data_IF_107530939776
#
_entry.id   IF_107530939776
#
_cell.length_a   1.000
_cell.length_b   1.000
_cell.length_c   1.000
_cell.angle_alpha   90.00
_cell.angle_beta   90.00
_cell.angle_gamma   90.00
#
_symmetry.space_group_name_H-M   'P 1'
#
loop_
_entity.id
_entity.type
_entity.pdbx_description
1 polymer ?
#
# COMPACT_ATOMS: atom_id res chain seq x y z
N UNK A 1 -6.32 -27.45 5.15
CA UNK A 1 -6.37 -27.85 3.82
C UNK A 1 -7.82 -28.01 3.30
N UNK A 2 -9.01 -28.14 4.47
CA UNK A 2 -10.28 -28.60 3.92
C UNK A 2 -11.04 -27.44 3.62
N UNK A 3 -10.21 -26.33 3.80
CA UNK A 3 -11.36 -24.79 3.28
C UNK A 3 -10.64 -24.97 2.08
N UNK A 4 -9.47 -24.56 1.56
CA UNK A 4 -8.74 -24.14 0.60
C UNK A 4 -9.62 -25.28 -0.77
N UNK A 5 -10.13 -26.76 -0.41
CA UNK A 5 -10.98 -27.47 -1.49
C UNK A 5 -12.48 -26.66 -1.64
N UNK A 6 -12.69 -26.50 -0.30
CA UNK A 6 -14.31 -25.86 -0.71
C UNK A 6 -14.44 -24.68 -1.35
N UNK A 7 -13.30 -23.28 -1.29
CA UNK A 7 -13.10 -22.47 -1.71
C UNK A 7 -12.61 -22.74 -3.56
N UNK A 8 -12.11 -23.79 -3.72
CA UNK A 8 -11.50 -24.07 -5.34
C UNK A 8 -12.91 -24.91 -5.52
N UNK A 9 -13.81 -25.58 -5.14
CA UNK A 9 -14.93 -26.34 -5.69
C UNK A 9 -15.88 -24.71 -6.24
N UNK A 10 -16.26 -24.00 -4.92
CA UNK A 10 -16.98 -22.91 -5.09
C UNK A 10 -16.65 -22.04 -6.73
N UNK A 11 -14.94 -21.64 -6.96
CA UNK A 11 -14.96 -20.98 -7.70
C UNK A 11 -14.88 -21.36 -9.42
N UNK A 12 -14.97 -22.66 -9.04
CA UNK A 12 -15.49 -23.75 -10.44
C UNK A 12 -16.35 -23.54 -10.67
N UNK A 13 -17.68 -23.50 -9.60
CA UNK A 13 -19.09 -23.41 -9.74
C UNK A 13 -19.71 -22.33 -10.93
N UNK A 14 -20.45 -22.87 -12.09
CA UNK A 14 -21.01 -21.59 -12.93
C UNK A 14 -21.96 -20.79 -12.17
N UNK A 15 -22.75 -21.12 -10.98
CA UNK A 15 -23.57 -20.53 -10.69
C UNK A 15 -23.75 -19.70 -9.29
N UNK A 16 -22.19 -18.93 -9.00
CA UNK A 16 -22.08 -17.92 -7.87
C UNK A 16 -22.63 -16.71 -8.72
N UNK A 17 -23.16 -15.65 -8.02
CA UNK A 17 -22.72 -14.52 -8.00
C UNK A 17 -21.38 -13.59 -8.24
N UNK A 18 -21.37 -12.76 -9.35
CA UNK A 18 -19.92 -12.19 -9.54
C UNK A 18 -19.15 -11.56 -8.66
N UNK A 19 -19.84 -10.75 -7.50
CA UNK A 19 -19.27 -10.07 -6.35
C UNK A 19 -18.79 -11.35 -5.64
N UNK A 20 -19.45 -12.57 -5.64
CA UNK A 20 -18.83 -13.57 -4.33
C UNK A 20 -17.73 -13.99 -5.12
N UNK A 21 -16.87 -14.19 -6.69
CA UNK A 21 -15.80 -14.74 -7.29
C UNK A 21 -14.30 -13.76 -6.69
N UNK A 22 -14.59 -12.48 -6.45
CA UNK A 22 -13.51 -11.43 -5.90
C UNK A 22 -13.49 -11.82 -4.93
N UNK A 23 -14.11 -12.44 -3.87
CA UNK A 23 -14.33 -12.47 -2.41
C UNK A 23 -13.22 -13.93 -2.47
N UNK A 24 -13.89 -15.10 -2.98
CA UNK A 24 -13.33 -16.32 -2.85
C UNK A 24 -12.02 -16.07 -3.17
N UNK A 25 -11.69 -15.35 -4.34
CA UNK A 25 -10.37 -15.58 -5.36
C UNK A 25 -9.43 -14.73 -4.32
N UNK A 26 -9.73 -13.65 -3.15
CA UNK A 26 -8.51 -13.50 -2.25
C UNK A 26 -8.77 -13.98 -0.80
N UNK A 27 -9.15 -15.35 -0.61
CA UNK A 27 -9.74 -16.35 0.20
C UNK A 27 -8.64 -17.31 0.27
N UNK A 28 -8.72 -17.98 -1.71
CA UNK A 28 -7.37 -18.73 -1.37
C UNK A 28 -6.02 -18.30 -1.55
N UNK A 29 -6.08 -16.77 -1.50
CA UNK A 29 -4.49 -16.22 -1.60
C UNK A 29 -4.08 -16.73 -0.17
N UNK A 30 -5.00 -16.19 0.53
CA UNK A 30 -5.26 -15.87 2.51
C UNK A 30 -4.72 -17.52 2.58
N UNK A 31 -5.59 -18.56 2.32
CA UNK A 31 -5.40 -19.77 2.50
C UNK A 31 -3.91 -20.11 2.43
N UNK A 32 -3.89 -19.92 1.26
CA UNK A 32 -2.48 -20.54 0.56
C UNK A 32 -1.75 -19.79 1.08
N UNK A 33 -1.42 -18.20 1.46
CA UNK A 33 -0.17 -17.93 2.51
C UNK A 33 -0.95 -18.20 4.21
N UNK A 34 -1.33 -19.11 4.36
CA UNK A 34 -1.66 -19.79 6.07
C UNK A 34 -2.59 -19.16 6.97
N UNK A 35 -2.94 -17.67 6.42
CA UNK A 35 -4.09 -17.41 7.44
C UNK A 35 -5.07 -16.68 6.75
N UNK A 36 -6.16 -17.34 7.68
CA UNK A 36 -7.74 -17.07 7.21
C UNK A 36 -8.54 -16.84 8.38
N UNK A 37 -8.86 -15.75 8.49
CA UNK A 37 -10.36 -15.19 9.78
C UNK A 37 -11.24 -16.14 10.27
N UNK A 38 -11.63 -16.28 11.25
CA UNK A 38 -12.51 -17.05 11.74
C UNK A 38 -13.69 -16.68 10.90
N UNK A 39 -14.29 -15.51 10.64
CA UNK A 39 -15.40 -15.02 10.16
C UNK A 39 -15.22 -15.39 9.09
N UNK A 40 -14.35 -15.08 7.84
CA UNK A 40 -13.84 -15.41 6.77
C UNK A 40 -13.77 -16.85 6.41
N UNK A 41 -14.34 -18.02 7.56
CA UNK A 41 -14.15 -19.36 7.48
C UNK A 41 -15.55 -19.74 7.28
N UNK A 42 -16.20 -19.20 8.29
CA UNK A 42 -17.26 -19.24 8.96
C UNK A 42 -18.57 -18.77 7.17
N UNK A 43 -17.97 -17.79 6.62
CA UNK A 43 -18.73 -17.52 6.04
C UNK A 43 -18.40 -18.41 4.23
N UNK A 44 -16.78 -18.88 4.16
CA UNK A 44 -16.76 -20.27 3.35
C UNK A 44 -17.51 -21.48 3.56
N UNK A 45 -17.65 -21.84 4.86
CA UNK A 45 -18.68 -23.08 5.02
C UNK A 45 -20.45 -22.74 4.84
N UNK A 46 -20.74 -21.74 5.33
CA UNK A 46 -22.41 -21.14 4.84
C UNK A 46 -21.89 -21.18 3.59
N UNK A 47 -21.25 -20.50 2.45
CA UNK A 47 -21.24 -20.38 1.03
C UNK A 47 -21.48 -22.00 0.26
N UNK A 48 -20.60 -23.19 1.41
CA UNK A 48 -19.45 -24.37 0.63
C UNK A 48 -21.22 -24.94 0.59
N UNK A 49 -21.98 -24.58 2.20
CA UNK A 49 -23.06 -26.03 2.76
C UNK A 49 -23.86 -25.70 1.41
N UNK A 50 -24.35 -23.87 1.33
CA UNK A 50 -25.84 -23.18 0.34
C UNK A 50 -25.37 -23.90 -0.71
N UNK A 51 -24.06 -24.15 -1.54
CA UNK A 51 -24.01 -24.37 -2.96
C UNK A 51 -24.00 -26.19 -3.33
N UNK A 52 -24.05 -27.00 -1.86
CA UNK A 52 -24.20 -27.60 -1.80
C UNK A 52 -25.79 -28.58 -1.45
N UNK A 53 -26.68 -27.87 -0.97
CA UNK A 53 -27.89 -27.87 -0.90
C UNK A 53 -28.80 -27.17 -1.81
N UNK A 54 -28.74 -26.52 -3.19
CA UNK A 54 -29.09 -25.90 -3.73
C UNK A 54 -28.83 -26.62 -5.23
N UNK A 55 -29.70 -27.37 -5.43
CA UNK A 55 -30.13 -27.92 -6.70
C UNK A 55 -30.20 -27.05 -8.11
N UNK A 56 -29.23 -27.40 -8.95
CA UNK A 56 -29.29 -26.51 -10.16
C UNK A 56 -30.76 -25.67 -10.92
N UNK A 57 -31.60 -25.41 -10.47
CA UNK A 57 -32.80 -24.89 -10.61
C UNK A 57 -32.43 -23.25 -9.92
N UNK A 58 -32.13 -22.33 -10.41
CA UNK A 58 -32.36 -20.97 -9.93
C UNK A 58 -33.68 -20.67 -9.90
N UNK A 59 -34.35 -20.18 -8.69
CA UNK A 59 -35.71 -19.35 -8.87
C UNK A 59 -35.16 -18.22 -8.43
N UNK A 60 -35.31 -17.32 -9.65
CA UNK A 60 -35.55 -15.81 -8.75
C UNK A 60 -36.00 -15.93 -7.96
N UNK A 61 -35.62 -14.65 -6.65
CA UNK A 61 -36.00 -14.64 -5.11
C UNK A 61 -37.84 -14.55 -5.35
N UNK A 62 -38.59 -15.10 -5.08
CA UNK A 62 -40.13 -14.76 -4.88
C UNK A 62 -40.09 -15.28 -3.39
N UNK A 63 -39.53 -15.34 -2.47
CA UNK A 63 -39.71 -15.59 -1.12
C UNK A 63 -38.56 -14.92 -0.10
N UNK A 64 -39.11 -13.19 -0.74
CA UNK A 64 -39.06 -12.08 0.58
C UNK A 64 -40.47 -12.08 0.69
N UNK A 65 -40.69 -12.60 2.04
CA UNK A 65 -42.05 -12.38 2.42
C UNK A 65 -42.15 -11.09 2.56
N UNK A 66 -43.25 -10.31 2.39
CA UNK A 66 -43.95 -8.74 1.89
C UNK A 66 -42.45 -8.05 3.04
N UNK A 67 -41.41 -7.78 2.50
CA UNK A 67 -40.22 -6.75 3.21
C UNK A 67 -41.17 -5.21 2.71
N UNK A 68 -41.42 -4.59 3.53
CA UNK A 68 -42.23 -3.22 3.16
C UNK A 68 -40.66 -2.70 2.06
N UNK A 69 -41.72 -2.49 0.71
CA UNK A 69 -41.04 -1.69 0.20
C UNK A 69 -40.96 -0.79 0.22
N UNK A 70 -39.19 -0.65 0.44
CA UNK A 70 -38.79 0.93 0.70
C UNK A 70 -39.05 1.63 -0.31
N UNK A 71 -39.79 2.97 -0.11
CA UNK A 71 -40.29 3.76 -0.75
C UNK A 71 -39.17 3.99 -2.02
N UNK A 72 -39.80 4.07 -3.59
CA UNK A 72 -38.91 4.19 -3.99
C UNK A 72 -37.43 5.18 -4.15
N UNK A 73 -38.15 6.39 -3.53
CA UNK A 73 -37.29 7.63 -3.56
C UNK A 73 -35.67 7.09 -2.50
N UNK A 74 -35.86 6.20 -1.59
CA UNK A 74 -34.12 5.84 -1.06
C UNK A 74 -33.62 5.09 -1.93
N UNK A 75 -33.46 4.69 -2.80
CA UNK A 75 -32.48 4.10 -3.37
C UNK A 75 -31.71 4.81 -4.41
N UNK A 76 -32.66 6.20 -5.11
CA UNK A 76 -32.07 6.90 -5.68
C UNK A 76 -31.29 8.26 -4.84
N UNK A 77 -31.58 8.59 -3.70
CA UNK A 77 -30.90 9.43 -2.38
C UNK A 77 -29.57 8.45 -2.00
N UNK A 78 -29.36 7.37 -1.91
CA UNK A 78 -28.16 6.13 -1.96
C UNK A 78 -27.26 6.17 -3.02
N UNK A 79 -28.08 6.15 -4.40
CA UNK A 79 -27.35 6.47 -4.91
C UNK A 79 -26.33 7.56 -5.26
N UNK A 80 -26.66 8.94 -4.93
CA UNK A 80 -26.34 10.16 -4.80
C UNK A 80 -25.35 10.36 -4.22
N UNK A 81 -25.62 9.79 -3.03
CA UNK A 81 -24.57 9.38 -2.19
C UNK A 81 -23.55 8.92 -2.54
N UNK A 82 -23.14 7.77 -2.77
CA UNK A 82 -22.45 6.89 -3.52
C UNK A 82 -21.50 7.99 -4.39
N UNK A 83 -22.16 8.45 -5.33
CA UNK A 83 -21.82 9.14 -6.45
C UNK A 83 -20.96 10.08 -6.18
N UNK A 84 -21.21 10.87 -4.68
CA UNK A 84 -20.62 11.93 -4.20
C UNK A 84 -19.66 11.56 -3.23
N UNK A 85 -19.54 10.34 -2.74
CA UNK A 85 -17.86 9.87 -2.06
C UNK A 85 -17.38 9.52 -2.99
N UNK A 86 -17.37 8.96 -4.46
CA UNK A 86 -16.86 8.37 -5.12
C UNK A 86 -15.78 10.00 -5.37
N UNK A 87 -16.67 11.06 -5.91
CA UNK A 87 -16.26 12.44 -6.19
C UNK A 87 -15.10 12.93 -5.40
N UNK A 88 -15.79 12.73 -3.73
CA UNK A 88 -14.92 13.02 -2.58
C UNK A 88 -13.32 12.38 -2.54
N UNK A 89 -13.34 10.73 -2.81
CA UNK A 89 -12.55 10.13 -2.98
C UNK A 89 -11.32 10.47 -4.35
N UNK A 90 -11.72 10.72 -5.53
CA UNK A 90 -11.41 10.91 -6.40
C UNK A 90 -10.91 12.05 -6.57
N UNK A 91 -11.32 12.90 -5.92
CA UNK A 91 -10.36 14.48 -5.49
C UNK A 91 -9.70 14.26 -4.76
N UNK A 92 -10.12 13.46 -3.15
CA UNK A 92 -8.84 13.61 -2.11
C UNK A 92 -7.45 12.95 -3.07
N UNK A 93 -7.73 11.82 -3.68
CA UNK A 93 -6.72 11.07 -5.08
C UNK A 93 -5.80 12.24 -5.66
N UNK A 94 -6.71 12.57 -6.18
CA UNK A 94 -6.13 13.97 -7.16
C UNK A 94 -5.27 14.87 -6.24
N UNK A 95 -5.49 15.17 -4.96
CA UNK A 95 -4.68 15.92 -4.12
C UNK A 95 -3.54 15.14 -3.34
N UNK A 96 -3.78 14.01 -3.18
CA UNK A 96 -2.43 13.50 -2.76
C UNK A 96 -1.75 13.02 -4.10
N UNK A 97 -1.87 12.84 -5.12
CA UNK A 97 -1.06 12.66 -6.59
C UNK A 97 -0.48 13.71 -6.95
N UNK A 98 -0.88 15.11 -6.33
CA UNK A 98 -0.14 16.51 -6.81
C UNK A 98 0.86 16.61 -5.42
N UNK A 99 0.35 16.15 -4.22
CA UNK A 99 1.34 16.36 -3.05
C UNK A 99 2.87 15.84 -3.13
N UNK A 100 2.48 14.35 -3.66
CA UNK A 100 3.68 12.88 -3.74
C UNK A 100 4.81 13.60 -5.29
N UNK A 101 4.21 14.72 -6.24
CA UNK A 101 4.15 14.97 -7.29
C UNK A 101 5.58 16.05 -6.46
N UNK A 102 5.13 17.03 -5.83
CA UNK A 102 5.70 18.00 -5.39
C UNK A 102 6.76 17.58 -4.26
N UNK A 103 6.73 16.82 -3.56
CA UNK A 103 7.64 16.56 -2.47
C UNK A 103 8.83 15.78 -3.23
N UNK A 104 8.20 14.98 -4.76
CA UNK A 104 9.56 14.00 -5.52
C UNK A 104 9.99 15.25 -6.07
N UNK A 105 9.64 16.40 -6.51
CA UNK A 105 10.45 16.90 -7.12
C UNK A 105 11.44 17.59 -6.34
N UNK A 106 10.47 18.08 -5.22
CA UNK A 106 11.54 18.89 -3.84
C UNK A 106 12.85 18.05 -3.68
N UNK A 107 12.85 16.83 -3.96
CA UNK A 107 13.72 15.79 -3.11
C UNK A 107 15.03 15.43 -4.05
N UNK A 108 14.61 15.16 -5.45
CA UNK A 108 14.86 15.48 -6.83
C UNK A 108 16.25 16.71 -6.93
N UNK A 109 15.62 17.78 -6.58
CA UNK A 109 16.34 18.97 -6.33
C UNK A 109 17.72 18.85 -5.30
N UNK A 110 17.19 18.87 -4.30
CA UNK A 110 18.10 18.22 -2.68
C UNK A 110 18.89 17.06 -3.50
N UNK A 111 18.50 16.26 -3.73
CA UNK A 111 19.63 15.19 -4.30
C UNK A 111 20.63 15.50 -5.20
N UNK A 112 20.17 16.30 -6.24
CA UNK A 112 21.33 16.82 -7.29
C UNK A 112 21.94 18.32 -6.72
N UNK A 113 21.44 19.07 -5.69
CA UNK A 113 22.03 19.85 -5.08
C UNK A 113 23.40 18.86 -4.04
N UNK A 114 23.10 18.23 -3.50
CA UNK A 114 23.67 17.35 -2.52
C UNK A 114 24.98 16.50 -3.74
N UNK A 115 24.67 15.89 -5.34
CA UNK A 115 25.45 15.24 -5.99
C UNK A 115 26.60 16.40 -6.10
N UNK A 116 26.17 17.47 -6.40
CA UNK A 116 27.21 19.03 -6.71
C UNK A 116 28.10 19.12 -5.87
N UNK A 117 27.76 19.08 -4.52
CA UNK A 117 28.42 19.37 -3.39
C UNK A 117 29.44 18.17 -3.26
N UNK A 118 29.38 16.73 -3.20
CA UNK A 118 30.00 15.29 -3.08
C UNK A 118 30.79 16.28 -4.78
N UNK A 119 30.37 16.23 -5.38
CA UNK A 119 31.44 16.09 -6.81
C UNK A 119 32.51 17.22 -6.75
N UNK A 120 32.58 18.56 -6.03
CA UNK A 120 32.96 19.39 -5.88
C UNK A 120 33.87 19.43 -4.61
N UNK A 121 33.76 18.32 -3.49
CA UNK A 121 34.50 17.75 -2.88
C UNK A 121 35.51 16.87 -3.52
N UNK A 122 35.36 15.97 -3.75
CA UNK A 122 35.78 15.13 -4.90
C UNK A 122 37.27 15.63 -5.87
N UNK A 123 36.38 16.75 -6.26
CA UNK A 123 37.22 17.46 -7.59
C UNK A 123 38.30 18.38 -6.47
N UNK A 124 38.13 18.62 -5.38
CA UNK A 124 39.31 19.28 -4.37
C UNK A 124 39.75 18.74 -4.05
N UNK A 125 39.46 17.56 -3.24
CA UNK A 125 40.72 16.37 -2.91
C UNK A 125 41.94 16.00 -3.82
N UNK A 126 41.55 15.78 -5.08
CA UNK A 126 42.48 15.75 -6.20
C UNK A 126 44.30 16.27 -6.08
N UNK A 127 44.30 17.54 -5.40
CA UNK A 127 45.39 18.01 -5.56
C UNK A 127 46.38 18.67 -4.07
N UNK A 128 45.74 17.56 -2.84
CA UNK A 128 46.65 18.41 -1.88
C UNK A 128 46.22 16.81 -0.90
N UNK A 129 47.88 16.67 0.00
CA UNK A 129 48.09 15.60 0.81
C UNK A 129 47.39 16.02 1.93
N UNK A 130 45.98 16.20 2.15
CA UNK A 130 45.25 16.56 3.08
C UNK A 130 43.96 15.04 3.87
N UNK A 131 44.86 13.97 3.94
CA UNK A 131 44.06 12.70 4.61
C UNK A 131 43.09 13.13 5.58
N UNK A 132 43.09 14.18 6.65
CA UNK A 132 42.82 14.64 7.86
C UNK A 132 41.57 15.59 7.81
N UNK A 133 41.53 16.24 6.66
CA UNK A 133 40.76 17.15 6.71
C UNK A 133 39.83 16.87 6.25
N UNK A 134 39.37 16.04 4.97
CA UNK A 134 38.29 15.00 4.19
C UNK A 134 37.65 14.08 4.98
N UNK A 135 38.41 13.69 5.68
CA UNK A 135 37.62 12.57 6.63
C UNK A 135 36.88 13.00 7.72
N UNK A 136 37.18 14.88 8.19
CA UNK A 136 36.30 15.48 9.07
C UNK A 136 35.52 15.98 8.61
N UNK A 137 35.43 16.24 7.69
CA UNK A 137 34.37 16.70 6.62
C UNK A 137 33.23 15.74 5.86
N UNK A 138 33.65 14.83 6.17
CA UNK A 138 32.95 13.22 5.74
C UNK A 138 31.80 13.07 6.93
N UNK A 139 32.67 12.52 7.82
CA UNK A 139 32.25 12.42 9.42
C UNK A 139 31.39 13.65 9.41
N UNK A 140 31.04 14.78 9.51
CA UNK A 140 30.26 15.92 9.75
C UNK A 140 29.19 15.43 8.91
N UNK A 141 29.46 15.11 7.77
CA UNK A 141 28.13 14.76 6.40
C UNK A 141 27.13 14.07 7.33
N UNK A 142 28.24 13.00 7.24
CA UNK A 142 27.36 11.28 7.88
C UNK A 142 26.81 11.83 9.53
N UNK A 143 27.44 12.13 10.12
CA UNK A 143 26.89 12.79 11.02
C UNK A 143 25.38 13.86 11.04
N UNK A 144 25.36 14.70 10.46
CA UNK A 144 24.56 15.36 9.99
C UNK A 144 23.49 14.79 9.45
N UNK A 145 23.65 14.20 8.35
CA UNK A 145 22.78 13.05 7.67
C UNK A 145 22.34 11.89 8.78
N UNK A 146 22.75 11.34 9.11
CA UNK A 146 22.09 10.49 10.64
C UNK A 146 21.38 11.16 11.80
N UNK A 147 21.08 12.54 11.93
CA UNK A 147 21.01 13.51 12.79
C UNK A 147 18.82 13.63 12.27
N UNK A 148 19.24 13.88 10.81
CA UNK A 148 17.97 14.33 10.40
C UNK A 148 17.24 13.06 9.42
N UNK A 149 17.70 12.32 9.32
CA UNK A 149 17.04 11.15 8.94
C UNK A 149 17.03 9.50 9.29
N UNK A 150 17.69 9.60 10.33
CA UNK A 150 17.44 8.23 11.05
C UNK A 150 16.14 7.90 11.21
N UNK A 151 15.67 6.74 11.16
CA UNK A 151 14.28 6.11 11.51
C UNK A 151 13.83 6.96 13.28
N UNK A 152 15.07 6.70 14.07
CA UNK A 152 14.39 6.97 15.39
C UNK A 152 14.42 8.59 15.88
N UNK A 153 14.71 9.42 14.79
CA UNK A 153 14.37 11.02 15.03
C UNK A 153 13.63 11.63 14.10
N UNK A 154 13.17 10.57 13.59
CA UNK A 154 11.61 11.31 13.02
C UNK A 154 10.88 11.61 13.51
N UNK A 155 10.40 12.79 13.59
CA UNK A 155 9.35 13.59 13.98
C UNK A 155 8.07 13.67 12.94
N UNK A 156 8.04 13.03 11.60
CA UNK A 156 7.11 13.00 10.52
C UNK A 156 6.19 11.76 10.81
N UNK A 157 5.31 11.62 10.59
CA UNK A 157 3.65 10.65 10.61
C UNK A 157 3.61 10.18 9.16
N UNK A 158 2.96 9.25 8.96
CA UNK A 158 2.52 9.03 7.43
C UNK A 158 3.74 8.53 6.35
N UNK A 159 3.37 8.93 5.04
CA UNK A 159 3.90 9.12 4.36
C UNK A 159 5.54 9.45 4.30
N UNK A 160 5.60 10.65 4.65
CA UNK A 160 6.89 11.53 4.86
C UNK A 160 7.99 10.37 5.99
N UNK A 161 7.41 9.94 7.23
CA UNK A 161 8.07 8.92 7.46
C UNK A 161 8.50 8.11 6.31
N UNK A 162 7.68 7.25 5.97
CA UNK A 162 8.57 6.16 4.69
C UNK A 162 9.41 6.68 3.61
N UNK A 163 8.58 8.18 3.40
CA UNK A 163 9.86 8.36 2.62
C UNK A 163 11.01 8.85 3.08
N UNK A 164 11.57 9.56 4.28
CA UNK A 164 12.71 9.69 5.06
C UNK A 164 13.47 8.24 5.48
N UNK A 165 12.83 7.27 5.96
CA UNK A 165 13.23 5.82 6.39
C UNK A 165 14.05 5.30 5.08
N UNK A 166 13.34 5.34 4.14
CA UNK A 166 14.17 4.90 2.38
C UNK A 166 15.08 5.54 2.21
N UNK A 167 15.05 6.96 2.26
CA UNK A 167 16.26 7.99 1.98
C UNK A 167 17.30 7.74 2.84
N UNK A 168 16.96 7.33 4.28
CA UNK A 168 17.98 6.82 4.94
C UNK A 168 18.62 5.72 4.34
N UNK A 169 17.78 4.62 4.39
CA UNK A 169 18.22 3.21 4.06
C UNK A 169 19.12 3.49 2.56
N UNK A 170 18.79 4.11 1.49
CA UNK A 170 19.39 3.99 0.29
C UNK A 170 20.88 4.96 0.20
N UNK A 171 20.94 5.95 1.06
CA UNK A 171 22.26 6.83 1.04
C UNK A 171 23.38 6.41 2.96
N UNK A 172 22.60 5.58 2.94
CA UNK A 172 23.47 4.98 4.99
C UNK A 172 24.14 4.02 4.05
N UNK A 173 23.41 3.30 3.07
CA UNK A 173 24.33 2.10 2.55
C UNK A 173 25.65 2.08 1.56
N UNK A 174 25.45 3.54 0.84
CA UNK A 174 26.57 4.47 -0.16
C UNK A 174 27.87 5.09 0.88
N UNK A 175 27.03 5.67 2.04
CA UNK A 175 28.31 6.45 3.16
C UNK A 175 29.11 5.07 3.72
N UNK A 176 28.35 4.23 3.81
CA UNK A 176 28.76 3.03 4.41
C UNK A 176 30.03 2.47 3.71
N UNK A 177 29.66 2.25 2.44
CA UNK A 177 30.60 1.85 1.22
C UNK A 177 31.97 2.71 1.28
N UNK A 178 31.72 4.05 0.98
CA UNK A 178 32.88 4.90 0.73
C UNK A 178 33.43 4.71 1.91
N UNK A 179 33.03 4.53 3.38
CA UNK A 179 33.82 4.53 4.68
C UNK A 179 35.01 3.29 4.76
N UNK A 180 34.69 2.29 3.76
CA UNK A 180 35.08 0.97 3.43
C UNK A 180 36.08 0.96 2.76
N UNK A 181 36.30 2.09 1.62
CA UNK A 181 37.16 1.76 0.61
C UNK A 181 37.99 3.11 0.58
#
# INVERSE_FOLDING_TARGET
MRDLAKVQALLRSKSLPNDYIFQLVDYERRLRSGFLPTEDRNFIDALYQWYLTTPDSVPVSDAIGEEPVAPADDFGERLRQSDDKLRQAEARIAGLEREISDLTEGYEQQITILRRHLAAAEAGGAKAGHGHEDDRRFQEVRRLFARQFHPDNIDAVGTEREVRINVFKSFWSEIARIEKS
#
